data_IF_821867969757
#
_entry.id   IF_821867969757
#
_cell.length_a   1.000
_cell.length_b   1.000
_cell.length_c   1.000
_cell.angle_alpha   90.00
_cell.angle_beta   90.00
_cell.angle_gamma   90.00
#
_symmetry.space_group_name_H-M   'P 1'
#
loop_
_entity.id
_entity.type
_entity.pdbx_description
1 polymer ?
#
# COMPACT_ATOMS: atom_id res chain seq x y z
N UNK A 1 -21.59 37.45 -14.51
CA UNK A 1 -20.88 36.34 -15.44
C UNK A 1 -19.64 36.30 -13.68
N UNK A 2 -20.44 35.29 -13.33
CA UNK A 2 -19.72 34.72 -11.63
C UNK A 2 -18.50 33.14 -11.91
N UNK A 3 -17.38 33.85 -11.50
CA UNK A 3 -15.93 33.04 -11.77
C UNK A 3 -16.65 31.71 -11.01
N UNK A 4 -16.78 30.36 -11.43
CA UNK A 4 -16.15 29.32 -11.10
C UNK A 4 -15.38 29.32 -10.57
N UNK A 5 -14.93 29.42 -9.08
CA UNK A 5 -13.44 28.77 -8.49
C UNK A 5 -13.70 27.13 -8.68
N UNK A 6 -12.82 27.07 -9.57
CA UNK A 6 -12.31 25.92 -9.68
C UNK A 6 -11.85 25.16 -8.37
N UNK A 7 -12.37 24.08 -7.73
CA UNK A 7 -12.87 23.70 -6.91
C UNK A 7 -11.58 23.03 -6.60
N UNK A 8 -10.60 23.45 -5.50
CA UNK A 8 -9.51 22.51 -5.02
C UNK A 8 -9.72 20.38 -5.21
N UNK A 9 -8.87 20.50 -5.95
CA UNK A 9 -8.77 18.71 -6.26
C UNK A 9 -7.74 18.26 -5.63
N UNK A 10 -7.66 16.86 -5.02
CA UNK A 10 -6.57 16.31 -4.57
C UNK A 10 -6.50 14.95 -4.92
N UNK A 11 -5.42 14.64 -5.02
CA UNK A 11 -5.15 13.41 -6.27
C UNK A 11 -4.84 12.32 -4.22
N UNK A 12 -4.96 11.36 -5.19
CA UNK A 12 -4.76 10.08 -4.10
C UNK A 12 -4.31 8.78 -4.91
N UNK A 13 -3.05 7.93 -4.21
CA UNK A 13 -2.72 6.65 -4.50
C UNK A 13 -2.87 5.36 -3.90
N UNK A 14 -3.19 4.44 -4.11
CA UNK A 14 -4.17 3.39 -3.82
C UNK A 14 -2.95 2.32 -3.80
N UNK A 15 -2.96 1.45 -2.74
CA UNK A 15 -2.32 0.66 -1.99
C UNK A 15 -3.27 -0.27 -1.45
N UNK A 16 -2.75 -2.10 -1.68
CA UNK A 16 -3.56 -3.06 -1.19
C UNK A 16 -2.80 -3.09 -0.04
N UNK A 17 -3.51 -3.73 1.34
CA UNK A 17 -2.70 -4.10 2.18
C UNK A 17 -3.02 -5.62 2.32
N UNK A 18 -2.56 -6.38 3.54
CA UNK A 18 -2.69 -8.03 3.42
C UNK A 18 -2.74 -8.44 5.15
N UNK A 19 -4.04 -8.46 5.64
CA UNK A 19 -2.88 -8.54 6.92
C UNK A 19 -3.08 -10.15 7.20
N UNK A 20 -1.78 -11.36 7.89
CA UNK A 20 -1.43 -12.38 7.91
C UNK A 20 -1.25 -12.76 9.08
N UNK A 21 -1.42 -13.79 9.84
CA UNK A 21 -1.70 -14.28 11.13
C UNK A 21 0.38 -14.91 10.47
N UNK A 22 1.13 -14.71 11.58
CA UNK A 22 2.67 -15.17 11.49
C UNK A 22 2.62 -16.86 11.80
N UNK A 23 1.70 -17.16 12.18
CA UNK A 23 1.89 -18.67 12.40
C UNK A 23 0.78 -19.35 12.60
N UNK A 24 0.53 -20.61 12.54
CA UNK A 24 -0.60 -21.22 12.78
C UNK A 24 -0.27 -21.49 14.15
N UNK A 25 0.88 -21.55 14.77
CA UNK A 25 1.05 -22.45 16.22
C UNK A 25 0.70 -20.86 17.21
N UNK A 26 -0.65 -21.01 17.17
CA UNK A 26 -1.47 -19.57 17.98
C UNK A 26 -0.87 -20.20 19.58
N UNK A 27 -0.01 -19.19 20.47
CA UNK A 27 0.31 -19.30 21.57
C UNK A 27 -0.81 -18.44 22.37
N UNK A 28 -1.54 -19.98 23.21
CA UNK A 28 -2.41 -18.75 24.06
C UNK A 28 -1.92 -17.96 24.96
N UNK A 29 -2.53 -16.18 24.68
CA UNK A 29 -2.66 -15.78 25.88
C UNK A 29 -3.46 -15.36 26.71
N UNK A 30 -3.50 -15.06 27.70
CA UNK A 30 -4.13 -15.36 29.08
C UNK A 30 -5.23 -14.32 29.15
N UNK A 31 -5.27 -13.29 27.83
CA UNK A 31 -6.52 -12.09 28.14
C UNK A 31 -6.90 -12.37 26.63
N UNK A 32 -6.53 -13.04 26.17
CA UNK A 32 -7.07 -13.58 24.38
C UNK A 32 -7.98 -14.91 24.33
N UNK A 33 -9.76 -13.81 23.42
CA UNK A 33 -10.52 -15.33 23.33
C UNK A 33 -10.03 -15.73 22.18
N UNK A 34 -8.85 -15.49 21.49
CA UNK A 34 -8.27 -15.95 19.86
C UNK A 34 -7.46 -17.35 20.84
N UNK A 35 -7.85 -18.44 20.31
CA UNK A 35 -7.39 -19.69 20.19
C UNK A 35 -7.18 -20.75 19.44
N UNK A 36 -8.04 -20.18 17.93
CA UNK A 36 -7.42 -21.20 16.85
C UNK A 36 -7.24 -20.72 15.45
N UNK A 37 -6.02 -20.81 15.02
CA UNK A 37 -5.95 -20.06 13.43
C UNK A 37 -6.96 -19.40 12.86
N UNK A 38 -8.12 -20.27 12.62
CA UNK A 38 -9.23 -19.50 11.80
C UNK A 38 -10.26 -18.93 12.75
N UNK A 39 -9.99 -18.54 14.30
CA UNK A 39 -10.73 -17.31 14.86
C UNK A 39 -9.45 -15.93 14.25
N UNK A 40 -8.31 -16.20 14.12
CA UNK A 40 -7.45 -15.17 13.90
C UNK A 40 -7.44 -14.81 13.02
N UNK A 41 -7.40 -15.64 11.72
CA UNK A 41 -8.37 -15.53 10.74
C UNK A 41 -9.25 -14.51 10.20
N UNK A 42 -10.23 -14.97 10.49
CA UNK A 42 -11.77 -14.51 11.06
C UNK A 42 -11.62 -13.01 11.41
N UNK A 43 -11.03 -13.11 12.92
CA UNK A 43 -11.19 -11.61 13.72
C UNK A 43 -9.94 -10.90 12.80
N UNK A 44 -8.76 -10.82 11.97
CA UNK A 44 -8.12 -10.00 11.83
C UNK A 44 -8.40 -8.52 11.63
N UNK A 45 -9.42 -8.64 10.68
CA UNK A 45 -9.83 -7.22 10.41
C UNK A 45 -10.66 -6.47 11.43
N UNK A 46 -10.99 -6.55 12.57
CA UNK A 46 -11.83 -6.57 13.51
C UNK A 46 -10.27 -5.94 14.57
N UNK A 47 -9.61 -6.70 14.79
CA UNK A 47 -8.45 -6.39 15.30
C UNK A 47 -7.52 -5.57 14.91
N UNK A 48 -7.30 -5.19 13.39
CA UNK A 48 -6.59 -3.88 12.91
C UNK A 48 -7.54 -2.10 13.19
N UNK A 49 -9.36 -2.95 13.20
CA UNK A 49 -10.24 -2.09 13.61
C UNK A 49 -9.76 -1.29 15.08
N UNK A 50 -9.79 -2.36 15.95
CA UNK A 50 -9.56 -1.79 17.36
C UNK A 50 -8.12 -0.55 17.44
N UNK A 51 -7.24 -1.41 16.50
CA UNK A 51 -5.53 -0.58 16.54
C UNK A 51 -6.40 0.75 16.28
N UNK A 52 -6.67 0.46 15.10
CA UNK A 52 -7.13 1.83 14.18
C UNK A 52 -8.06 2.90 15.17
N UNK A 53 -8.76 2.54 16.02
CA UNK A 53 -9.58 3.45 16.99
C UNK A 53 -9.24 3.71 18.01
N UNK A 54 -7.91 2.94 18.46
CA UNK A 54 -7.28 3.20 19.79
C UNK A 54 -6.55 4.69 19.57
N UNK A 55 -7.20 5.24 20.59
CA UNK A 55 -6.35 7.15 20.70
C UNK A 55 -4.76 7.11 21.06
N UNK A 56 -4.56 6.08 21.21
CA UNK A 56 -3.09 5.50 21.60
C UNK A 56 -1.84 5.39 20.57
N UNK A 57 -2.49 5.18 19.44
CA UNK A 57 -1.93 4.82 17.80
C UNK A 57 -1.38 6.06 17.71
N UNK A 58 0.18 5.86 16.91
CA UNK A 58 1.66 6.85 17.28
C UNK A 58 1.44 5.81 15.57
N UNK A 59 2.72 6.72 15.02
CA UNK A 59 3.05 6.75 14.13
C UNK A 59 4.75 6.95 14.09
N UNK A 60 5.74 5.91 13.99
CA UNK A 60 7.07 6.30 14.31
C UNK A 60 7.97 6.11 13.09
N UNK A 61 8.27 7.56 12.86
CA UNK A 61 9.13 7.99 11.53
C UNK A 61 10.34 8.90 11.99
N UNK A 62 11.67 8.20 12.08
CA UNK A 62 13.09 8.27 12.06
C UNK A 62 13.23 9.51 11.60
N UNK A 63 12.38 10.30 10.58
CA UNK A 63 13.05 11.18 10.06
C UNK A 63 12.75 13.09 10.61
N UNK A 64 11.30 12.98 11.55
CA UNK A 64 10.38 13.83 11.84
C UNK A 64 9.83 13.41 12.76
N UNK A 65 9.07 14.57 13.46
CA UNK A 65 7.89 14.65 14.69
C UNK A 65 6.50 14.16 13.47
N UNK A 66 5.22 13.21 13.81
CA UNK A 66 4.25 13.05 12.84
C UNK A 66 3.51 13.57 13.89
N UNK A 67 2.28 13.89 13.56
CA UNK A 67 0.81 13.54 14.01
C UNK A 67 -0.04 13.20 13.33
N UNK A 68 -0.86 11.86 14.10
CA UNK A 68 -1.81 10.83 13.51
C UNK A 68 -3.35 10.77 14.37
N UNK A 69 -4.02 11.33 13.45
CA UNK A 69 -5.26 11.40 14.38
C UNK A 69 -6.65 11.01 13.25
N UNK A 70 -7.20 10.29 13.87
CA UNK A 70 -8.61 10.04 13.51
C UNK A 70 -9.35 11.00 12.94
N UNK A 71 -9.84 10.88 11.92
CA UNK A 71 -10.90 11.97 11.89
C UNK A 71 -12.40 11.50 11.52
N UNK A 72 -12.42 10.48 10.93
CA UNK A 72 -13.65 10.21 10.60
C UNK A 72 -13.86 8.21 10.64
N UNK A 73 -14.58 7.52 11.36
CA UNK A 73 -14.51 6.22 11.30
C UNK A 73 -16.22 5.93 11.16
N UNK A 74 -16.70 4.66 10.09
CA UNK A 74 -17.83 4.19 10.17
C UNK A 74 -17.58 2.74 9.37
N UNK A 75 -17.86 1.71 10.36
CA UNK A 75 -18.15 0.90 10.10
C UNK A 75 -16.22 0.17 9.76
N UNK A 76 -16.25 -0.42 8.37
CA UNK A 76 -14.73 -0.59 7.67
C UNK A 76 -13.87 0.63 7.37
N UNK A 77 -14.27 1.89 7.27
CA UNK A 77 -13.45 3.12 6.82
C UNK A 77 -13.25 3.71 7.74
N UNK A 78 -11.73 3.66 7.61
CA UNK A 78 -11.24 5.00 8.75
C UNK A 78 -10.17 6.18 8.19
N UNK A 79 -10.70 7.17 8.31
CA UNK A 79 -10.37 8.69 7.50
C UNK A 79 -9.48 9.28 8.69
N UNK A 80 -7.91 9.46 8.30
CA UNK A 80 -6.77 10.01 9.02
C UNK A 80 -6.30 11.05 8.59
N UNK A 81 -5.73 11.46 9.60
CA UNK A 81 -4.56 13.51 9.06
C UNK A 81 -3.99 12.74 9.43
N UNK A 82 -2.47 12.88 8.50
CA UNK A 82 -1.20 12.55 9.08
C UNK A 82 -0.27 14.17 8.96
N UNK A 83 -0.07 14.59 9.79
CA UNK A 83 1.07 15.87 9.36
C UNK A 83 2.26 15.38 9.45
N UNK A 84 3.13 16.05 9.09
CA UNK A 84 4.80 16.00 9.68
C UNK A 84 5.23 16.99 10.04
N UNK A 85 5.96 17.48 10.69
CA UNK A 85 7.29 18.70 11.02
C UNK A 85 8.09 19.30 9.54
N UNK A 86 7.82 20.07 9.57
CA UNK A 86 8.66 20.86 8.66
C UNK A 86 9.61 22.12 9.15
N UNK A 87 10.56 22.25 9.45
CA UNK A 87 11.31 23.27 9.29
C UNK A 87 11.20 24.01 7.73
N UNK A 88 10.50 25.36 7.54
CA UNK A 88 10.36 26.89 7.14
C UNK A 88 11.63 27.81 7.27
N UNK A 89 12.50 28.08 6.38
CA UNK A 89 13.45 29.48 6.32
C UNK A 89 12.86 29.94 6.11
N UNK A 90 12.70 31.09 6.76
CA UNK A 90 12.27 32.78 6.17
C UNK A 90 12.79 33.84 6.66
N UNK A 91 13.18 34.53 4.97
CA UNK A 91 14.01 35.54 5.23
C UNK A 91 12.74 36.87 5.23
N UNK A 92 13.28 37.21 6.14
CA UNK A 92 12.86 38.90 6.67
C UNK A 92 12.88 39.45 5.62
N UNK A 93 12.34 41.06 5.62
CA UNK A 93 12.16 42.31 5.24
C UNK A 93 14.06 42.87 5.56
N UNK A 94 14.13 42.59 6.96
CA UNK A 94 15.77 42.95 7.27
C UNK A 94 16.48 42.09 7.20
N UNK A 95 16.89 41.23 6.36
CA UNK A 95 17.54 39.86 5.78
C UNK A 95 17.48 39.32 6.49
N UNK A 96 17.15 39.01 7.62
CA UNK A 96 17.03 38.19 8.65
C UNK A 96 16.50 36.84 8.55
N UNK A 97 17.09 35.84 8.75
CA UNK A 97 16.37 34.21 8.87
C UNK A 97 16.34 33.97 9.81
N UNK A 98 14.34 33.04 9.59
CA UNK A 98 14.06 33.11 10.81
C UNK A 98 13.20 31.46 10.27
N UNK A 99 13.48 30.37 11.56
CA UNK A 99 13.11 29.14 11.19
C UNK A 99 11.43 29.23 11.90
N UNK A 100 10.48 28.65 11.34
CA UNK A 100 9.36 28.38 11.30
C UNK A 100 8.61 27.14 11.38
N UNK A 101 7.84 26.20 12.38
CA UNK A 101 7.45 24.78 11.91
C UNK A 101 6.25 25.21 11.08
N UNK A 102 6.41 24.34 10.78
CA UNK A 102 5.18 23.89 9.85
C UNK A 102 4.94 22.38 9.33
N UNK A 103 3.15 22.32 9.50
CA UNK A 103 2.53 21.13 9.78
C UNK A 103 1.92 20.64 8.26
N UNK A 104 2.74 20.52 7.47
CA UNK A 104 1.69 19.97 6.12
C UNK A 104 1.72 18.40 6.40
N UNK A 105 0.27 18.17 5.78
CA UNK A 105 -0.44 17.12 5.91
C UNK A 105 -0.88 16.61 4.91
N UNK A 106 -1.66 15.49 5.03
CA UNK A 106 -1.91 14.03 4.04
C UNK A 106 -3.51 13.77 4.42
N UNK A 107 -4.24 13.35 3.71
CA UNK A 107 -5.67 12.58 4.08
C UNK A 107 -5.07 11.04 3.69
N UNK A 108 -4.89 9.78 4.86
CA UNK A 108 -5.35 8.90 4.53
C UNK A 108 -6.46 8.22 4.81
N UNK A 109 -7.05 7.22 3.82
CA UNK A 109 -8.45 6.11 4.00
C UNK A 109 -8.02 4.89 3.82
N UNK A 110 -8.31 4.17 5.29
CA UNK A 110 -7.97 2.91 4.89
C UNK A 110 -9.76 2.01 4.71
N UNK A 111 -9.90 1.52 3.69
CA UNK A 111 -11.07 0.23 3.33
C UNK A 111 -10.86 -0.84 4.37
N UNK A 112 -11.02 -1.14 5.56
CA UNK A 112 -11.09 -2.27 6.33
C UNK A 112 -11.93 -3.52 6.19
N UNK A 113 -12.60 -3.77 5.07
CA UNK A 113 -13.70 -4.53 4.57
C UNK A 113 -12.65 -5.53 4.39
N UNK A 114 -13.19 -7.26 4.69
CA UNK A 114 -12.27 -8.48 4.84
C UNK A 114 -12.00 -8.62 3.44
N UNK A 115 -12.62 -8.18 2.25
CA UNK A 115 -13.21 -8.28 0.81
C UNK A 115 -11.82 -7.28 0.18
N UNK A 116 -12.24 -6.59 0.23
CA UNK A 116 -10.87 -5.19 -0.13
C UNK A 116 -9.41 -4.63 0.43
N UNK A 117 -9.80 -4.12 1.66
CA UNK A 117 -8.31 -4.06 2.08
C UNK A 117 -7.56 -3.18 1.43
N UNK A 118 -7.92 -1.83 1.28
CA UNK A 118 -7.06 -1.10 0.24
C UNK A 118 -6.86 0.19 1.54
N UNK A 119 -5.70 0.70 1.33
CA UNK A 119 -5.34 2.15 1.43
C UNK A 119 -5.57 3.63 0.57
N UNK A 120 -6.04 4.58 0.73
CA UNK A 120 -5.52 5.50 -0.10
C UNK A 120 -5.09 6.39 0.50
N UNK A 121 -3.68 7.18 -0.07
CA UNK A 121 -2.50 8.39 0.19
C UNK A 121 -3.18 9.18 -0.50
N UNK A 122 -2.91 10.54 -0.21
CA UNK A 122 -3.32 11.50 -0.49
C UNK A 122 -1.66 12.24 -1.10
N UNK A 123 -1.58 12.60 -2.00
CA UNK A 123 -0.27 13.71 -2.54
C UNK A 123 -0.42 14.84 -2.19
N UNK A 124 1.09 14.97 -0.99
CA UNK A 124 1.25 16.48 -1.04
C UNK A 124 2.75 16.26 -0.71
N UNK A 125 3.21 16.65 -1.85
CA UNK A 125 5.25 17.14 -1.72
C UNK A 125 5.43 17.60 -0.81
N UNK A 126 5.12 18.97 -0.44
CA UNK A 126 4.92 19.44 1.19
C UNK A 126 5.52 18.33 2.35
N UNK A 127 4.54 17.81 2.23
CA UNK A 127 4.26 16.71 3.51
C UNK A 127 5.07 15.54 3.38
N UNK A 128 4.96 14.60 2.23
CA UNK A 128 5.78 13.67 1.69
C UNK A 128 6.11 13.42 -0.12
N UNK A 129 7.35 13.53 0.00
CA UNK A 129 7.35 13.50 -1.51
C UNK A 129 7.21 12.23 -2.12
N UNK A 130 6.80 11.16 -1.88
CA UNK A 130 6.41 9.75 -1.66
C UNK A 130 5.58 9.45 -1.03
N UNK A 131 4.09 9.19 -1.53
CA UNK A 131 3.22 8.17 -1.18
C UNK A 131 3.76 6.60 -0.43
N UNK A 132 4.54 5.90 -1.39
CA UNK A 132 5.64 4.57 -0.76
C UNK A 132 6.32 5.29 0.57
N UNK A 133 6.72 6.18 0.89
CA UNK A 133 7.28 6.56 1.90
C UNK A 133 6.62 6.12 3.76
N UNK A 134 4.97 7.07 2.94
CA UNK A 134 3.91 6.90 3.73
C UNK A 134 3.35 5.79 3.97
N UNK A 135 3.52 4.55 2.90
CA UNK A 135 2.66 3.41 3.31
C UNK A 135 3.49 2.89 3.96
N UNK A 136 5.06 3.03 3.59
CA UNK A 136 5.95 2.33 4.86
C UNK A 136 5.95 3.00 6.14
N UNK A 137 5.88 3.85 6.13
CA UNK A 137 6.08 4.23 7.81
C UNK A 137 4.49 3.82 8.61
N UNK A 138 3.53 3.60 7.86
CA UNK A 138 2.38 3.35 8.47
C UNK A 138 2.34 1.61 8.51
N UNK A 139 2.79 0.81 7.65
CA UNK A 139 3.55 -0.52 7.40
C UNK A 139 4.11 -0.75 8.81
N UNK A 140 5.71 -0.27 8.82
CA UNK A 140 6.50 -0.03 9.90
C UNK A 140 5.44 -0.22 11.20
N UNK A 141 4.32 0.92 11.40
CA UNK A 141 4.08 1.61 12.78
C UNK A 141 3.06 0.05 13.23
N UNK A 142 2.07 -0.09 12.53
CA UNK A 142 1.37 -0.94 12.61
C UNK A 142 1.46 -2.39 12.76
N UNK A 143 3.12 -2.90 12.35
CA UNK A 143 3.32 -4.34 12.19
C UNK A 143 3.74 -4.29 14.28
N UNK A 144 4.23 -2.69 14.16
CA UNK A 144 4.48 -2.94 16.07
C UNK A 144 3.36 -3.76 17.32
N UNK A 145 1.86 -2.70 16.40
CA UNK A 145 0.90 -3.17 17.45
C UNK A 145 0.05 -5.05 16.76
N UNK A 146 0.90 -5.28 15.58
CA UNK A 146 -0.28 -6.29 14.76
C UNK A 146 1.04 -7.37 15.33
N UNK A 147 1.96 -7.42 15.59
CA UNK A 147 2.88 -8.21 16.27
C UNK A 147 2.51 -9.32 17.51
N UNK A 148 2.14 -8.26 18.26
CA UNK A 148 1.63 -8.33 19.51
C UNK A 148 0.01 -9.35 19.64
N UNK A 149 -0.58 -9.39 17.99
CA UNK A 149 -1.36 -10.21 18.21
C UNK A 149 -0.91 -11.34 17.08
N UNK A 150 -0.12 -11.39 17.21
CA UNK A 150 0.47 -12.93 16.22
C UNK A 150 -0.09 -12.44 14.63
N UNK A 151 -0.26 -11.33 14.00
CA UNK A 151 -0.01 -10.83 13.27
C UNK A 151 0.55 -10.22 12.25
N UNK A 152 0.72 -9.78 11.00
CA UNK A 152 1.91 -9.27 9.96
C UNK A 152 1.23 -8.22 8.99
N UNK A 153 1.30 -7.27 9.06
CA UNK A 153 0.82 -6.61 7.51
C UNK A 153 2.01 -5.96 6.84
N UNK A 154 1.15 -6.48 5.35
CA UNK A 154 1.64 -5.81 4.18
C UNK A 154 1.36 -5.18 3.48
N UNK A 155 2.04 -3.57 2.75
CA UNK A 155 1.32 -2.45 2.14
C UNK A 155 1.73 -2.67 0.68
N UNK A 156 1.35 -2.70 -0.16
CA UNK A 156 1.68 -2.81 -1.50
C UNK A 156 0.86 -2.02 -2.54
N UNK A 157 1.54 -0.98 -3.66
CA UNK A 157 1.09 0.09 -4.34
C UNK A 157 0.33 -0.85 -5.28
N UNK A 158 -0.95 -0.53 -5.94
CA UNK A 158 -1.93 -0.92 -6.92
C UNK A 158 -0.87 -0.11 -7.80
N UNK A 159 -1.22 -1.19 -8.87
CA UNK A 159 -0.72 -0.08 -10.48
C UNK A 159 -1.18 -1.00 -11.68
N UNK A 160 -0.63 -0.18 -13.00
CA UNK A 160 -1.04 -0.67 -14.25
C UNK A 160 -0.40 -1.34 -14.56
N UNK A 161 -0.97 -2.70 -14.90
CA UNK A 161 -0.02 -3.56 -15.98
C UNK A 161 0.55 -3.35 -17.20
N UNK A 162 0.03 -2.13 -17.89
CA UNK A 162 0.92 -1.63 -18.73
C UNK A 162 2.04 -0.75 -18.51
N UNK A 163 2.35 -0.54 -17.43
CA UNK A 163 3.76 -0.38 -17.18
C UNK A 163 5.09 -0.90 -17.32
N UNK A 164 4.59 -2.44 -17.09
CA UNK A 164 5.62 -3.34 -17.02
C UNK A 164 6.04 -3.80 -18.46
N UNK A 165 4.54 -3.71 -19.48
CA UNK A 165 4.61 -3.82 -21.04
C UNK A 165 5.93 -2.32 -21.23
N UNK A 166 5.55 -1.40 -20.87
CA UNK A 166 6.20 -0.04 -21.82
C UNK A 166 7.76 -0.22 -21.53
N UNK A 167 7.92 -1.50 -20.39
CA UNK A 167 9.65 -1.46 -19.98
C UNK A 167 9.88 -2.55 -20.88
N UNK A 168 8.96 -3.12 -21.37
CA UNK A 168 9.66 -4.40 -22.06
C UNK A 168 10.11 -3.79 -23.49
N UNK A 169 8.66 -3.12 -23.95
CA UNK A 169 8.98 -2.17 -25.40
C UNK A 169 9.85 -1.38 -25.44
N UNK A 170 10.26 -0.84 -24.24
CA UNK A 170 11.30 0.38 -24.18
C UNK A 170 12.66 -0.52 -24.57
N UNK A 171 12.67 -1.67 -23.88
CA UNK A 171 14.14 -2.56 -23.70
C UNK A 171 13.79 -3.66 -24.72
N UNK A 172 13.77 -4.08 -26.00
CA UNK A 172 13.22 -4.96 -26.31
C UNK A 172 14.50 -5.63 -26.71
N UNK A 173 14.34 -7.03 -26.60
CA UNK A 173 15.52 -8.26 -26.44
C UNK A 173 16.87 -7.73 -25.83
N UNK A 174 16.52 -6.89 -24.35
CA UNK A 174 17.37 -6.46 -23.43
C UNK A 174 17.23 -6.91 -21.86
N UNK A 175 15.92 -7.82 -21.72
CA UNK A 175 15.62 -8.53 -20.64
C UNK A 175 16.68 -9.82 -20.16
N UNK A 176 17.30 -9.72 -19.21
CA UNK A 176 18.15 -10.86 -18.66
C UNK A 176 17.55 -11.74 -17.35
N UNK A 177 16.40 -10.55 -16.83
CA UNK A 177 15.79 -11.29 -15.65
C UNK A 177 14.34 -11.07 -15.34
N UNK A 178 13.50 -11.20 -14.71
CA UNK A 178 12.23 -11.02 -14.08
C UNK A 178 12.58 -11.73 -12.86
N UNK A 179 12.00 -10.90 -11.87
CA UNK A 179 11.57 -11.30 -10.18
C UNK A 179 10.39 -10.73 -9.93
N UNK A 180 9.75 -12.02 -9.86
CA UNK A 180 8.54 -11.71 -9.01
C UNK A 180 8.60 -12.15 -7.34
N UNK A 181 8.16 -10.92 -6.80
CA UNK A 181 7.78 -11.52 -5.00
C UNK A 181 6.63 -11.11 -4.83
N UNK A 182 5.43 -12.00 -4.47
CA UNK A 182 4.23 -13.00 -4.37
C UNK A 182 4.28 -12.65 -2.79
N UNK A 183 3.28 -11.75 -2.39
CA UNK A 183 3.01 -11.91 -0.94
C UNK A 183 1.84 -12.71 -1.01
N UNK A 184 1.40 -13.94 0.01
CA UNK A 184 0.29 -14.60 0.34
C UNK A 184 -1.01 -13.36 0.22
N UNK A 185 -1.97 -13.89 -0.70
CA UNK A 185 -2.74 -13.14 -1.21
C UNK A 185 -4.24 -13.61 0.24
N UNK A 186 -4.50 -12.76 1.62
CA UNK A 186 -5.85 -12.66 1.79
C UNK A 186 -6.66 -13.10 1.20
N UNK A 187 -7.83 -14.14 1.83
CA UNK A 187 -9.34 -14.30 1.13
C UNK A 187 -9.72 -14.28 0.06
N UNK A 188 -9.40 -12.62 0.12
CA UNK A 188 -9.69 -11.43 -0.98
C UNK A 188 -9.68 -12.06 -2.38
N UNK A 189 -10.63 -11.57 -3.23
CA UNK A 189 -10.65 -11.58 -4.57
C UNK A 189 -9.40 -11.59 -5.55
N UNK A 190 -8.05 -11.32 -5.70
CA UNK A 190 -7.08 -11.15 -6.38
C UNK A 190 -6.93 -12.44 -5.75
N UNK A 191 -7.12 -13.57 -4.71
CA UNK A 191 -6.55 -14.78 -4.63
C UNK A 191 -6.79 -15.89 -6.45
N UNK A 192 -7.96 -15.21 -7.26
CA UNK A 192 -8.13 -15.91 -7.87
C UNK A 192 -7.50 -16.25 -9.28
N UNK A 193 -6.37 -14.87 -9.36
CA UNK A 193 -5.47 -14.99 -10.46
C UNK A 193 -4.12 -15.33 -9.95
N UNK A 194 -3.67 -15.83 -9.07
CA UNK A 194 -2.94 -16.36 -8.44
C UNK A 194 -2.79 -18.00 -8.92
N UNK A 195 -1.93 -18.92 -9.35
CA UNK A 195 -2.04 -20.67 -9.51
C UNK A 195 -2.32 -20.93 -8.30
N UNK A 196 -3.04 -21.80 -8.31
CA UNK A 196 -3.60 -22.84 -7.11
C UNK A 196 -2.87 -23.46 -6.33
N UNK A 197 -1.55 -23.99 -6.96
CA UNK A 197 -0.55 -24.77 -6.09
C UNK A 197 0.63 -23.66 -5.38
N UNK A 198 0.53 -22.63 -5.94
CA UNK A 198 1.08 -21.57 -5.43
C UNK A 198 0.84 -20.66 -3.87
N UNK A 199 -0.97 -20.47 -3.78
CA UNK A 199 -1.40 -20.78 -3.00
C UNK A 199 -1.38 -21.69 -1.92
N UNK A 200 -1.54 -22.81 -2.52
CA UNK A 200 -1.70 -24.23 -1.54
C UNK A 200 0.16 -24.20 -0.68
N UNK A 201 0.98 -23.97 -1.27
CA UNK A 201 2.48 -24.07 -1.36
C UNK A 201 2.53 -22.83 -0.14
N UNK A 202 2.46 -22.21 0.30
CA UNK A 202 2.18 -20.21 1.02
C UNK A 202 1.42 -20.71 1.88
N UNK A 203 0.41 -21.25 1.29
CA UNK A 203 -0.57 -22.22 2.73
C UNK A 203 -0.12 -23.22 3.64
N UNK A 204 0.68 -24.50 2.81
CA UNK A 204 1.37 -25.49 3.54
C UNK A 204 2.54 -25.26 4.47
N UNK A 205 2.93 -24.26 3.44
CA UNK A 205 4.69 -23.89 4.46
C UNK A 205 4.30 -22.77 5.28
N UNK A 206 3.52 -21.87 5.75
CA UNK A 206 3.64 -20.87 6.23
C UNK A 206 4.42 -19.82 5.78
N UNK A 207 4.89 -19.72 4.34
CA UNK A 207 5.11 -18.38 3.36
C UNK A 207 4.18 -17.24 3.34
N UNK A 208 4.89 -16.45 3.85
CA UNK A 208 4.11 -15.06 3.83
C UNK A 208 4.41 -14.30 2.45
N UNK A 209 5.62 -14.93 2.11
CA UNK A 209 6.12 -14.02 0.79
C UNK A 209 7.00 -15.62 0.08
N UNK A 210 6.93 -15.18 -1.38
CA UNK A 210 7.56 -16.52 -2.37
C UNK A 210 8.13 -15.68 -3.38
N UNK A 211 9.32 -15.92 -4.05
CA UNK A 211 10.24 -15.05 -4.67
C UNK A 211 10.21 -15.95 -6.19
N UNK A 212 10.10 -15.88 -7.06
CA UNK A 212 9.95 -16.14 -8.43
C UNK A 212 11.11 -15.54 -9.38
N UNK A 213 12.10 -16.37 -9.90
CA UNK A 213 13.24 -15.56 -10.67
C UNK A 213 13.36 -16.38 -12.10
N UNK A 214 13.12 -15.59 -13.02
CA UNK A 214 13.30 -16.04 -14.52
C UNK A 214 14.73 -15.85 -14.68
N UNK A 215 16.01 -16.12 -15.25
CA UNK A 215 17.05 -15.93 -15.59
C UNK A 215 17.55 -16.21 -17.20
N UNK A 216 17.25 -15.58 -18.19
CA UNK A 216 18.10 -16.07 -19.06
C UNK A 216 20.02 -16.37 -18.86
N UNK A 217 20.63 -17.22 -19.85
CA UNK A 217 21.64 -17.52 -19.80
C UNK A 217 22.49 -15.53 -20.40
N UNK A 218 23.95 -15.61 -19.88
CA UNK A 218 24.46 -14.29 -19.62
C UNK A 218 24.82 -13.75 -21.30
N UNK A 219 24.62 -14.95 -22.12
CA UNK A 219 24.73 -14.40 -23.68
C UNK A 219 23.51 -13.99 -24.11
N UNK A 220 22.05 -14.89 -23.44
CA UNK A 220 21.33 -14.35 -23.92
C UNK A 220 20.04 -13.93 -23.55
N UNK A 221 19.11 -13.45 -23.58
CA UNK A 221 17.75 -12.46 -23.36
C UNK A 221 16.81 -13.64 -22.82
N UNK A 222 15.54 -12.98 -22.08
CA UNK A 222 14.34 -13.79 -21.98
C UNK A 222 13.59 -13.22 -22.62
N UNK A 223 12.66 -14.43 -23.48
CA UNK A 223 11.62 -13.79 -24.33
C UNK A 223 10.00 -13.80 -24.00
N UNK A 224 9.69 -12.47 -23.62
CA UNK A 224 8.50 -12.56 -23.05
C UNK A 224 7.58 -11.31 -23.89
N UNK A 225 6.59 -12.46 -23.80
CA UNK A 225 5.55 -12.16 -24.97
C UNK A 225 4.00 -11.72 -23.95
N UNK A 226 3.21 -11.14 -24.33
CA UNK A 226 2.04 -10.78 -24.17
C UNK A 226 0.66 -12.43 -23.80
N UNK A 227 1.39 -12.89 -24.90
CA UNK A 227 0.64 -14.46 -25.00
C UNK A 227 0.69 -15.30 -24.07
N UNK A 228 1.75 -15.01 -23.35
CA UNK A 228 2.51 -16.32 -21.95
C UNK A 228 1.19 -15.97 -20.94
N UNK A 229 0.38 -16.71 -20.64
CA UNK A 229 -0.24 -16.53 -19.82
C UNK A 229 0.32 -16.64 -18.70
N UNK A 230 0.92 -17.53 -18.12
CA UNK A 230 1.76 -17.68 -16.91
C UNK A 230 2.38 -16.22 -16.48
N UNK A 231 3.10 -15.42 -16.99
CA UNK A 231 3.38 -14.30 -16.93
C UNK A 231 1.97 -13.22 -16.57
N UNK A 232 0.87 -13.15 -17.59
CA UNK A 232 -0.45 -12.47 -17.70
C UNK A 232 -0.46 -12.39 -15.78
N UNK A 233 -0.89 -13.73 -15.63
CA UNK A 233 -1.60 -14.32 -14.45
C UNK A 233 -0.63 -13.91 -13.02
N UNK A 234 0.50 -13.84 -13.43
CA UNK A 234 1.72 -13.34 -12.12
C UNK A 234 1.45 -11.65 -12.59
N UNK A 235 1.55 -11.10 -13.28
CA UNK A 235 1.94 -9.53 -13.77
C UNK A 235 0.36 -9.46 -12.78
N UNK A 236 -1.04 -9.48 -13.43
CA UNK A 236 -2.21 -9.31 -12.81
C UNK A 236 -2.73 -9.34 -11.31
N UNK A 237 -1.91 -10.09 -10.65
CA UNK A 237 -1.92 -10.48 -9.45
C UNK A 237 -0.93 -9.61 -8.64
N UNK A 238 -0.04 -9.28 -9.35
CA UNK A 238 1.14 -8.30 -8.48
C UNK A 238 0.89 -7.00 -8.44
N UNK A 239 0.22 -6.65 -9.72
CA UNK A 239 -0.40 -5.35 -10.22
C UNK A 239 -1.25 -5.18 -9.20
N UNK A 240 -2.59 -5.98 -8.57
CA UNK A 240 -3.54 -5.80 -7.76
C UNK A 240 -2.70 -5.60 -6.09
N UNK A 241 -1.49 -5.63 -5.94
CA UNK A 241 -0.92 -5.46 -5.02
C UNK A 241 -0.70 -6.58 -4.01
N UNK A 242 -0.58 -7.23 -5.25
CA UNK A 242 0.19 -8.74 -4.98
C UNK A 242 1.86 -8.91 -4.82
N UNK A 243 2.38 -8.03 -4.76
CA UNK A 243 4.04 -7.58 -4.33
C UNK A 243 4.86 -7.09 -5.57
N UNK A 244 5.66 -6.67 -5.88
CA UNK A 244 6.65 -6.42 -6.32
C UNK A 244 7.32 -7.11 -7.66
N UNK A 245 6.94 -6.73 -8.74
CA UNK A 245 7.72 -7.13 -9.65
C UNK A 245 9.34 -6.30 -10.22
N UNK A 246 10.55 -6.84 -10.30
CA UNK A 246 11.49 -6.52 -10.82
C UNK A 246 12.35 -6.99 -11.91
N UNK A 247 12.90 -5.95 -12.90
CA UNK A 247 13.79 -6.81 -14.29
C UNK A 247 15.26 -6.05 -14.55
N UNK A 248 15.90 -7.19 -14.86
CA UNK A 248 17.28 -6.77 -14.64
C UNK A 248 17.50 -6.71 -16.36
N UNK A 249 17.93 -5.42 -16.63
CA UNK A 249 18.38 -5.13 -18.49
C UNK A 249 19.57 -5.29 -18.18
N UNK A 250 20.16 -6.13 -19.91
CA UNK A 250 21.49 -6.08 -20.07
C UNK A 250 22.12 -4.40 -20.36
N UNK A 251 22.71 -3.93 -19.63
CA UNK A 251 23.37 -2.90 -19.76
C UNK A 251 22.81 -1.76 -18.53
N UNK A 252 22.09 -2.41 -17.34
CA UNK A 252 21.78 -1.31 -16.81
C UNK A 252 22.49 -2.33 -15.33
N UNK A 253 22.92 -1.36 -14.66
CA UNK A 253 23.69 -1.98 -13.37
C UNK A 253 22.21 -2.25 -12.04
N UNK A 254 21.49 -1.15 -12.28
CA UNK A 254 19.88 -1.59 -11.34
C UNK A 254 19.14 -2.20 -11.56
N UNK A 255 18.55 -3.07 -11.37
CA UNK A 255 17.36 -3.76 -11.53
C UNK A 255 15.92 -2.15 -11.48
N UNK A 256 15.01 -2.30 -12.48
CA UNK A 256 14.01 -1.55 -12.45
C UNK A 256 13.18 -2.16 -11.60
N UNK A 257 12.27 -1.65 -11.16
CA UNK A 257 10.73 -2.41 -10.09
C UNK A 257 9.60 -1.43 -10.76
N UNK A 258 8.31 -2.06 -10.83
CA UNK A 258 7.55 -1.77 -11.74
C UNK A 258 6.46 -0.94 -10.48
N UNK A 259 6.99 -0.19 -9.56
CA UNK A 259 5.75 0.16 -8.84
C UNK A 259 6.05 1.52 -9.01
N UNK A 260 6.12 1.85 -9.81
CA UNK A 260 6.53 3.42 -10.21
C UNK A 260 5.17 4.37 -10.01
N UNK A 261 4.35 3.89 -10.87
CA UNK A 261 2.95 4.22 -10.99
C UNK A 261 1.88 3.67 -9.97
N UNK A 262 1.37 4.01 -8.78
CA UNK A 262 0.45 3.83 -8.49
C UNK A 262 -0.89 4.12 -9.02
N UNK A 263 -1.96 3.59 -8.73
CA UNK A 263 -3.59 3.99 -9.45
C UNK A 263 -3.86 5.12 -8.65
N UNK A 264 -4.33 5.56 -9.22
CA UNK A 264 -4.67 7.39 -8.73
C UNK A 264 -6.09 7.66 -9.22
N UNK A 265 -6.80 8.15 -8.19
CA UNK A 265 -8.23 8.84 -8.15
C UNK A 265 -8.05 10.56 -7.73
N UNK A 266 -9.07 11.03 -7.98
CA UNK A 266 -9.20 12.55 -7.71
C UNK A 266 -10.29 12.85 -6.56
N UNK A 267 -10.37 13.54 -5.79
CA UNK A 267 -11.58 13.86 -5.01
C UNK A 267 -11.68 15.52 -4.86
N UNK A 268 -12.24 15.91 -5.16
CA UNK A 268 -12.28 17.42 -4.55
C UNK A 268 -12.72 17.55 -3.58
N UNK A 269 -12.28 19.22 -2.62
CA UNK A 269 -12.49 19.81 -1.53
C UNK A 269 -13.56 19.69 -0.39
N UNK A 270 -14.56 20.03 -1.39
CA UNK A 270 -16.24 19.97 -0.69
C UNK A 270 -16.53 18.17 -0.58
N UNK A 271 -16.22 17.20 -1.45
CA UNK A 271 -16.49 15.59 -1.20
C UNK A 271 -15.83 15.18 0.00
N UNK A 272 -14.54 15.73 0.09
CA UNK A 272 -13.42 15.38 1.14
C UNK A 272 -13.89 15.98 2.66
N UNK A 273 -14.92 17.57 2.27
CA UNK A 273 -15.04 17.95 3.82
C UNK A 273 -16.38 17.90 4.08
N UNK A 274 -17.00 17.33 3.25
CA UNK A 274 -18.62 17.08 2.75
C UNK A 274 -19.38 16.06 4.09
N UNK A 275 -20.70 15.86 4.27
CA UNK A 275 -21.13 15.03 5.37
C UNK A 275 -20.46 13.73 4.79
N UNK A 276 -20.16 12.93 6.23
CA UNK A 276 -19.07 12.08 6.55
C UNK A 276 -20.09 11.00 5.58
N UNK A 277 -21.17 10.78 5.83
CA UNK A 277 -21.95 9.47 4.53
C UNK A 277 -21.94 9.96 2.97
N UNK A 278 -21.60 10.97 2.59
CA UNK A 278 -21.85 11.27 1.18
C UNK A 278 -19.95 10.73 0.87
N UNK A 279 -19.10 11.13 1.79
CA UNK A 279 -17.46 10.49 1.80
C UNK A 279 -17.75 9.09 1.55
N UNK A 280 -18.52 8.51 2.66
CA UNK A 280 -18.44 7.04 2.39
C UNK A 280 -18.66 6.65 1.28
N UNK A 281 -20.30 6.63 0.86
CA UNK A 281 -20.66 6.10 -0.73
C UNK A 281 -19.79 6.21 -1.82
N UNK A 282 -19.70 7.74 -2.15
CA UNK A 282 -18.28 7.57 -2.58
C UNK A 282 -16.79 6.82 -2.91
N UNK A 283 -16.44 6.50 -1.27
CA UNK A 283 -15.17 5.82 -1.04
C UNK A 283 -15.33 4.53 -0.98
N UNK A 284 -16.98 3.66 -1.11
CA UNK A 284 -16.89 2.40 -1.21
C UNK A 284 -16.88 2.51 -2.42
N UNK A 285 -17.28 3.00 -3.41
CA UNK A 285 -17.42 2.66 -5.07
C UNK A 285 -15.75 3.21 -5.72
N UNK A 286 -14.93 4.15 -4.91
CA UNK A 286 -13.80 4.47 -5.22
C UNK A 286 -12.61 3.15 -5.09
N UNK A 287 -13.10 2.57 -3.79
CA UNK A 287 -12.20 1.31 -3.05
C UNK A 287 -12.80 0.15 -3.19
N UNK A 288 -13.06 -0.09 -4.00
CA UNK A 288 -14.04 -1.46 -4.66
C UNK A 288 -12.90 -2.44 -4.89
#
# INVERSE_FOLDING_TARGET
>A
MSSIESLKKYVFETYRYQILPISKNIQKKIDSNIETYEQLVAEKNNLLADILLNKNIFLNYKRSQVVFRLEYSDKNIFIFRLGVRRDIKRNTKEFKQEEIEDYPNIVLIFNNDPTVQKLAIQKNYRAFNKSETVAHLIENSLSNFLLGLNLAIYIEPIYNVSEFWDIIERYPNKIQQIGFELIRPNLSNISNTIDKQIKQLQLSTDAHKTKFELESNKDANLNITQDNQQIQNLLEYSAQGGGPISLKIKGLKKKIKTKKSSEEFEITELELNGPPEQLKEMMKDILK
#
